data_IF_611635601223
#
_entry.id   IF_611635601223
#
_cell.length_a   1.000
_cell.length_b   1.000
_cell.length_c   1.000
_cell.angle_alpha   90.00
_cell.angle_beta   90.00
_cell.angle_gamma   90.00
#
_symmetry.space_group_name_H-M   'P 1'
#
loop_
_entity.id
_entity.type
_entity.pdbx_description
1 polymer ?
#
# COMPACT_ATOMS: atom_id res chain seq x y z
N UNK A 1 -2.97 -28.08 25.38
CA UNK A 1 -2.42 -26.31 24.33
C UNK A 1 -3.47 -27.06 22.79
N UNK A 2 -4.03 -26.27 22.43
CA UNK A 2 -4.75 -26.92 21.27
C UNK A 2 -4.09 -26.48 19.97
N UNK A 3 -3.26 -27.45 19.05
CA UNK A 3 -2.89 -27.52 18.15
C UNK A 3 -3.32 -26.09 17.13
N UNK A 4 -2.45 -25.54 16.54
CA UNK A 4 -3.16 -25.07 15.11
C UNK A 4 -3.54 -25.84 14.16
N UNK A 5 -4.95 -25.77 13.42
CA UNK A 5 -5.67 -25.91 12.36
C UNK A 5 -5.28 -25.58 11.60
N UNK A 6 -4.86 -24.32 11.05
CA UNK A 6 -4.26 -23.69 9.96
C UNK A 6 -3.15 -22.76 9.70
N UNK A 7 -2.10 -22.95 8.66
CA UNK A 7 -1.11 -21.83 8.91
C UNK A 7 -1.31 -20.90 8.49
N UNK A 8 -0.59 -19.61 8.71
CA UNK A 8 -0.57 -18.14 8.61
C UNK A 8 -0.16 -17.82 7.43
N UNK A 9 -0.60 -16.73 6.71
CA UNK A 9 0.17 -16.03 5.67
C UNK A 9 -0.78 -14.60 6.22
N UNK A 10 0.42 -13.57 5.35
CA UNK A 10 -0.59 -12.54 5.57
C UNK A 10 0.37 -11.60 3.70
N UNK A 11 -0.50 -10.61 3.40
CA UNK A 11 0.03 -9.66 2.52
C UNK A 11 0.81 -8.96 2.94
N UNK A 12 2.15 -8.42 2.25
CA UNK A 12 3.03 -7.69 3.06
C UNK A 12 2.83 -6.26 3.25
N UNK A 13 1.58 -5.80 2.59
CA UNK A 13 0.70 -4.50 2.88
C UNK A 13 0.03 -4.68 4.13
N UNK A 14 -0.80 -5.78 4.25
CA UNK A 14 -1.29 -5.96 5.28
C UNK A 14 -0.57 -6.19 6.69
N UNK A 15 0.46 -6.68 6.38
CA UNK A 15 1.08 -6.55 8.00
C UNK A 15 1.92 -5.00 8.48
N UNK A 16 1.93 -3.47 7.43
CA UNK A 16 1.97 -2.38 7.19
C UNK A 16 0.99 -2.18 7.54
N UNK A 17 -0.62 -2.62 7.65
CA UNK A 17 -1.59 -2.24 7.90
C UNK A 17 -1.50 -2.52 9.31
N UNK A 18 -1.25 -3.23 9.48
CA UNK A 18 -1.69 -4.02 11.17
C UNK A 18 -0.59 -2.90 12.10
N UNK A 19 0.34 -2.69 11.68
CA UNK A 19 1.80 -1.95 12.54
C UNK A 19 0.69 -0.55 12.47
N UNK A 20 0.00 0.20 11.77
CA UNK A 20 -0.37 1.52 11.71
C UNK A 20 -1.80 1.54 12.51
N UNK A 21 -2.24 0.61 12.48
CA UNK A 21 -3.80 0.99 13.39
C UNK A 21 -3.37 1.09 14.98
N UNK A 22 -4.22 1.83 15.94
CA UNK A 22 -3.82 1.84 17.34
C UNK A 22 -4.05 0.36 17.66
N UNK A 23 -3.04 0.38 18.77
CA UNK A 23 -2.12 -0.49 19.50
C UNK A 23 -2.99 -1.55 20.29
N UNK A 24 -4.25 -0.89 20.84
CA UNK A 24 -5.29 -1.87 21.25
C UNK A 24 -5.90 -2.44 20.28
N UNK A 25 -6.14 -1.87 19.19
CA UNK A 25 -6.70 -2.28 17.52
C UNK A 25 -5.55 -3.58 17.21
N UNK A 26 -4.41 -3.52 17.38
CA UNK A 26 -3.52 -4.46 16.75
C UNK A 26 -3.55 -5.44 17.92
N UNK A 27 -3.90 -5.27 18.86
CA UNK A 27 -3.92 -6.47 20.03
C UNK A 27 -5.02 -7.29 19.90
N UNK A 28 -6.12 -6.80 19.58
CA UNK A 28 -6.79 -7.79 19.55
C UNK A 28 -7.44 -8.19 17.95
N UNK A 29 -6.85 -7.39 17.13
CA UNK A 29 -6.71 -8.08 15.67
C UNK A 29 -5.47 -9.30 15.83
N UNK A 30 -4.60 -9.28 16.31
CA UNK A 30 -3.53 -10.50 16.40
C UNK A 30 -4.24 -11.41 17.55
N UNK A 31 -4.91 -11.15 18.35
CA UNK A 31 -5.96 -12.01 19.30
C UNK A 31 -6.99 -13.02 18.28
N UNK A 32 -7.63 -12.15 17.63
CA UNK A 32 -8.81 -13.10 16.73
C UNK A 32 -7.97 -13.81 15.65
N UNK A 33 -6.83 -13.11 14.93
CA UNK A 33 -6.09 -14.10 13.88
C UNK A 33 -5.74 -15.34 14.38
N UNK A 34 -4.94 -15.39 15.69
CA UNK A 34 -4.82 -16.87 16.98
C UNK A 34 -5.98 -17.57 17.24
N UNK A 35 -7.27 -16.65 16.98
CA UNK A 35 -8.50 -17.85 17.47
C UNK A 35 -8.46 -18.40 16.13
N UNK A 36 -8.90 -17.51 14.85
CA UNK A 36 -8.95 -18.19 13.54
C UNK A 36 -7.67 -19.14 13.02
N UNK A 37 -6.51 -19.24 13.30
CA UNK A 37 -5.95 -20.04 13.61
C UNK A 37 -5.95 -21.62 13.80
N UNK A 38 -6.34 -21.69 15.05
CA UNK A 38 -7.12 -22.45 16.23
C UNK A 38 -8.07 -23.03 15.63
N UNK A 39 -8.67 -22.87 14.74
CA UNK A 39 -10.12 -23.21 13.91
C UNK A 39 -11.15 -22.45 14.56
N UNK A 40 -11.68 -21.30 15.36
CA UNK A 40 -12.70 -20.88 15.65
C UNK A 40 -12.90 -19.93 14.44
N UNK A 41 -13.31 -20.89 13.24
CA UNK A 41 -13.65 -19.95 12.43
C UNK A 41 -15.13 -19.28 12.26
N UNK A 42 -14.15 -17.42 12.39
CA UNK A 42 -15.07 -16.95 12.51
C UNK A 42 -15.60 -15.74 11.50
N UNK A 43 -16.44 -14.98 11.53
CA UNK A 43 -16.46 -14.05 9.90
C UNK A 43 -17.37 -14.53 8.87
N UNK A 44 -18.04 -13.45 8.41
CA UNK A 44 -19.10 -13.89 7.28
C UNK A 44 -18.31 -13.51 5.74
N UNK A 45 -18.84 -14.43 5.13
CA UNK A 45 -18.62 -14.03 3.55
C UNK A 45 -18.69 -12.60 2.77
N UNK A 46 -17.65 -12.83 2.28
CA UNK A 46 -18.00 -11.73 1.37
C UNK A 46 -18.04 -11.78 -0.19
N UNK A 47 -18.78 -10.89 -0.83
CA UNK A 47 -19.62 -11.21 -2.42
C UNK A 47 -18.87 -10.23 -3.25
N UNK A 48 -19.09 -10.01 -4.71
CA UNK A 48 -18.69 -9.72 -5.39
C UNK A 48 -17.64 -9.72 -5.83
N UNK A 49 -16.34 -9.00 -5.67
CA UNK A 49 -15.08 -8.74 -6.08
C UNK A 49 -13.98 -9.23 -4.89
N UNK A 50 -14.54 -9.57 -3.43
CA UNK A 50 -14.26 -10.50 -2.92
C UNK A 50 -14.75 -11.66 -2.63
N UNK A 51 -15.16 -12.40 -3.60
CA UNK A 51 -15.89 -13.44 -3.28
C UNK A 51 -14.99 -14.73 -2.91
N UNK A 52 -14.77 -15.33 -1.74
CA UNK A 52 -14.03 -16.33 -1.41
C UNK A 52 -13.07 -15.70 0.02
N UNK A 53 -13.65 -14.67 -0.02
CA UNK A 53 -12.70 -13.69 0.99
C UNK A 53 -14.06 -13.68 2.52
N UNK A 54 -13.33 -13.45 3.52
CA UNK A 54 -14.14 -13.18 4.72
C UNK A 54 -14.40 -12.07 5.56
N UNK A 55 -14.73 -11.55 5.82
CA UNK A 55 -14.62 -10.33 7.29
C UNK A 55 -14.67 -10.47 8.65
N UNK A 56 -14.27 -10.29 9.68
CA UNK A 56 -13.90 -10.83 10.84
C UNK A 56 -13.70 -9.32 11.42
N UNK A 57 -14.68 -9.27 12.52
CA UNK A 57 -14.48 -7.58 13.16
C UNK A 57 -13.49 -8.06 14.41
N UNK A 58 -12.92 -7.06 14.67
CA UNK A 58 -11.62 -7.01 15.68
C UNK A 58 -12.13 -6.03 16.95
N UNK A 59 -13.28 -5.75 17.01
CA UNK A 59 -13.53 -4.62 18.20
C UNK A 59 -14.96 -4.78 18.37
N UNK A 60 -15.37 -5.03 19.75
CA UNK A 60 -17.06 -4.92 20.22
C UNK A 60 -17.86 -4.08 19.21
N UNK A 61 -17.14 -2.73 19.00
CA UNK A 61 -17.73 -1.97 18.51
C UNK A 61 -18.55 -1.63 16.92
N UNK A 62 -17.74 -3.21 16.52
CA UNK A 62 -17.78 -3.21 14.67
C UNK A 62 -17.26 -2.23 13.84
N UNK A 63 -16.14 -1.74 14.47
CA UNK A 63 -15.63 -0.69 13.36
C UNK A 63 -14.69 -0.77 12.72
N UNK A 64 -13.75 -1.96 13.53
CA UNK A 64 -12.70 -1.95 12.75
C UNK A 64 -12.36 -3.38 12.37
N UNK A 65 -12.23 -4.38 11.10
CA UNK A 65 -12.12 -5.50 10.50
C UNK A 65 -10.92 -6.13 9.62
N UNK A 66 -11.03 -7.09 9.74
CA UNK A 66 -9.99 -7.91 9.04
C UNK A 66 -10.74 -8.57 7.85
N UNK A 67 -10.11 -9.21 6.61
CA UNK A 67 -10.12 -9.03 5.61
C UNK A 67 -9.42 -10.30 5.31
N UNK A 68 -9.54 -11.44 5.15
CA UNK A 68 -8.95 -12.91 5.07
C UNK A 68 -9.57 -13.94 4.22
N UNK A 69 -8.82 -14.63 3.41
CA UNK A 69 -9.05 -15.72 2.87
C UNK A 69 -8.78 -16.78 3.20
N UNK A 70 -9.29 -18.32 3.34
CA UNK A 70 -9.45 -19.50 3.85
C UNK A 70 -8.38 -20.11 2.44
N UNK A 71 -7.10 -20.10 1.88
CA UNK A 71 -6.81 -20.76 0.76
C UNK A 71 -5.83 -22.27 1.10
N UNK A 72 -5.39 -23.02 0.11
CA UNK A 72 -4.71 -23.81 0.38
C UNK A 72 -2.79 -23.49 0.45
N UNK A 73 -2.45 -24.31 2.19
CA UNK A 73 -1.40 -23.77 2.20
C UNK A 73 -0.32 -23.90 1.18
N UNK A 74 0.94 -23.82 1.08
CA UNK A 74 1.73 -23.86 0.58
C UNK A 74 2.38 -25.42 1.10
N UNK A 75 3.10 -26.16 -0.49
CA UNK A 75 3.52 -27.41 0.12
C UNK A 75 4.86 -27.63 1.57
N UNK A 76 5.27 -26.73 1.35
CA UNK A 76 6.10 -27.02 2.61
C UNK A 76 5.78 -26.81 3.11
N UNK A 77 4.48 -26.32 3.61
CA UNK A 77 3.41 -26.17 5.25
C UNK A 77 3.41 -27.57 5.64
N UNK A 78 3.42 -27.94 6.62
CA UNK A 78 2.47 -28.89 7.78
C UNK A 78 0.84 -28.66 7.71
N UNK A 79 0.32 -27.76 7.62
CA UNK A 79 -1.56 -27.62 7.41
C UNK A 79 -1.80 -27.67 6.10
N UNK A 80 -2.70 -28.28 5.65
CA UNK A 80 -3.81 -28.06 4.37
C UNK A 80 -4.00 -26.82 4.10
N UNK A 81 -4.70 -26.06 4.58
CA UNK A 81 -5.10 -24.89 4.81
C UNK A 81 -4.26 -23.59 5.17
N UNK A 82 -4.09 -22.51 4.66
CA UNK A 82 -3.64 -21.23 5.46
C UNK A 82 -5.01 -20.13 5.32
N UNK A 83 -4.32 -19.55 6.29
CA UNK A 83 -5.16 -18.38 6.64
C UNK A 83 -4.41 -17.32 6.27
N UNK A 84 -5.10 -16.60 4.81
CA UNK A 84 -4.56 -15.04 4.35
C UNK A 84 -4.49 -13.66 4.83
N UNK A 85 -4.07 -13.12 5.40
CA UNK A 85 -4.66 -11.98 5.83
C UNK A 85 -4.52 -10.95 4.65
N UNK A 86 -5.32 -10.33 3.81
CA UNK A 86 -5.69 -9.35 3.15
C UNK A 86 -5.46 -7.98 3.29
N UNK A 87 -6.10 -7.19 4.32
CA UNK A 87 -6.23 -5.89 5.11
C UNK A 87 -6.52 -6.12 5.82
N UNK A 88 -6.39 -5.12 6.92
CA UNK A 88 -6.56 -4.50 8.31
C UNK A 88 -7.09 -2.94 7.94
N UNK A 89 -8.57 -2.74 8.70
CA UNK A 89 -8.85 -1.44 8.54
C UNK A 89 -10.36 -1.15 9.10
N UNK A 90 -10.99 0.29 8.81
CA UNK A 90 -12.04 0.78 9.54
C UNK A 90 -12.83 -0.02 8.87
N UNK A 91 -14.07 0.12 9.37
CA UNK A 91 -15.20 0.15 8.65
C UNK A 91 -15.81 1.48 7.44
N UNK A 92 -15.53 2.62 8.09
CA UNK A 92 -15.65 3.93 7.27
C UNK A 92 -15.26 3.88 6.28
N UNK A 93 -16.26 4.02 5.26
CA UNK A 93 -15.85 4.21 3.45
C UNK A 93 -14.88 2.80 2.89
N UNK A 94 -15.82 1.72 3.70
CA UNK A 94 -14.98 0.39 2.81
C UNK A 94 -13.54 0.31 2.45
N UNK A 95 -13.13 1.48 3.63
CA UNK A 95 -11.44 1.26 3.40
C UNK A 95 -10.98 -0.33 3.34
N UNK A 96 -10.87 -1.24 4.64
CA UNK A 96 -10.79 -2.48 4.53
C UNK A 96 -10.93 -2.89 3.02
N UNK A 97 -12.43 -3.45 2.62
CA UNK A 97 -12.57 -3.77 1.37
C UNK A 97 -11.87 -3.50 0.32
N UNK A 98 -12.25 -2.40 -0.24
CA UNK A 98 -11.54 -1.58 -1.41
C UNK A 98 -9.77 -1.64 -1.08
N UNK A 99 -9.07 -1.86 0.11
CA UNK A 99 -7.86 -2.07 0.23
C UNK A 99 -7.23 -3.59 -0.70
N UNK A 100 -8.16 -4.20 0.18
CA UNK A 100 -8.52 -5.79 -0.15
C UNK A 100 -8.74 -6.52 -1.33
N UNK A 101 -9.68 -5.91 -1.75
CA UNK A 101 -9.98 -5.77 -3.61
C UNK A 101 -9.10 -5.44 -4.62
N UNK A 102 -8.36 -4.56 -3.99
CA UNK A 102 -7.03 -3.76 -5.35
C UNK A 102 -5.83 -4.95 -4.94
N UNK A 103 -5.48 -5.23 -3.88
CA UNK A 103 -4.63 -6.12 -3.50
C UNK A 103 -4.93 -7.56 -4.19
N UNK A 104 -6.31 -8.04 -4.07
CA UNK A 104 -6.31 -9.32 -4.61
C UNK A 104 -6.11 -9.49 -5.75
N UNK A 105 -7.09 -8.42 -6.85
CA UNK A 105 -6.64 -7.67 -8.48
C UNK A 105 -4.99 -7.85 -8.95
N UNK A 106 -4.01 -7.66 -8.09
CA UNK A 106 -2.87 -7.10 -8.28
C UNK A 106 -2.14 -8.33 -8.10
N UNK A 107 -2.17 -9.45 -7.36
CA UNK A 107 -2.03 -10.42 -6.97
C UNK A 107 -2.64 -11.59 -8.26
N UNK A 108 -3.84 -11.72 -8.73
CA UNK A 108 -4.33 -12.57 -9.68
C UNK A 108 -3.46 -12.21 -10.97
N UNK A 109 -3.52 -10.46 -11.10
CA UNK A 109 -2.88 -10.02 -12.59
C UNK A 109 -1.17 -10.76 -12.49
N UNK A 110 -0.59 -10.54 -11.38
CA UNK A 110 0.99 -11.05 -11.39
C UNK A 110 0.98 -12.71 -11.52
N UNK A 111 -0.11 -13.35 -10.89
CA UNK A 111 -0.27 -14.74 -11.06
C UNK A 111 -0.58 -15.44 -12.88
N UNK A 112 -1.21 -14.51 -13.32
CA UNK A 112 -1.79 -14.42 -14.59
C UNK A 112 -0.49 -14.35 -15.55
N UNK A 113 0.26 -13.13 -15.31
CA UNK A 113 1.71 -13.02 -16.09
C UNK A 113 2.65 -13.68 -15.96
N UNK A 114 3.11 -14.33 -17.33
CA UNK A 114 4.11 -15.52 -17.60
C UNK A 114 5.34 -15.27 -16.91
N UNK A 115 6.26 -15.97 -16.72
CA UNK A 115 7.37 -16.09 -16.59
C UNK A 115 8.44 -15.13 -16.65
N UNK A 116 8.02 -14.78 -17.98
CA UNK A 116 9.14 -13.71 -19.01
C UNK A 116 8.57 -12.00 -18.97
N UNK A 117 7.10 -12.00 -18.32
CA UNK A 117 6.69 -10.64 -18.30
C UNK A 117 6.96 -10.12 -16.98
N UNK A 118 7.14 -10.89 -16.43
CA UNK A 118 7.42 -10.99 -14.40
C UNK A 118 9.03 -10.25 -14.78
N UNK A 119 9.66 -10.99 -15.55
CA UNK A 119 11.38 -10.80 -15.59
C UNK A 119 11.46 -9.27 -16.39
N UNK A 120 10.93 -9.22 -17.50
CA UNK A 120 10.98 -7.86 -18.58
C UNK A 120 10.03 -6.76 -17.61
N UNK A 121 9.28 -7.24 -16.38
CA UNK A 121 8.89 -5.98 -15.98
C UNK A 121 9.52 -5.63 -15.51
N UNK A 122 10.23 -6.44 -14.04
CA UNK A 122 11.44 -6.24 -13.36
C UNK A 122 12.61 -5.42 -13.86
N UNK A 123 12.65 -5.67 -15.05
CA UNK A 123 13.93 -5.22 -16.10
C UNK A 123 14.04 -4.07 -15.45
N UNK A 124 12.89 -3.85 -16.11
CA UNK A 124 11.77 -2.48 -17.04
C UNK A 124 12.13 -1.29 -15.26
N UNK A 125 11.31 -1.62 -14.44
CA UNK A 125 11.47 -1.17 -12.96
C UNK A 125 12.76 -0.77 -12.72
N UNK A 126 13.49 -1.76 -12.82
CA UNK A 126 15.18 -1.33 -12.35
C UNK A 126 16.00 -0.31 -13.43
N UNK A 127 15.70 -0.58 -14.58
CA UNK A 127 16.49 0.62 -15.62
C UNK A 127 16.41 1.87 -15.12
N UNK A 128 17.48 3.03 -14.72
CA UNK A 128 17.33 3.96 -14.74
C UNK A 128 16.68 4.41 -15.62
N UNK A 129 15.45 5.52 -15.28
CA UNK A 129 14.72 6.10 -16.68
C UNK A 129 15.87 7.28 -16.56
N UNK A 130 16.29 7.11 -17.96
CA UNK A 130 17.56 8.02 -18.37
C UNK A 130 16.35 9.28 -18.99
N UNK A 131 16.55 10.49 -18.17
CA UNK A 131 15.69 12.03 -18.47
C UNK A 131 16.20 12.30 -20.15
N UNK A 132 15.67 11.85 -21.42
CA UNK A 132 16.49 12.25 -22.07
C UNK A 132 15.13 13.59 -22.23
N UNK A 133 15.88 14.35 -22.03
CA UNK A 133 14.86 15.76 -22.54
C UNK A 133 15.32 16.94 -22.02
N UNK A 134 16.47 17.05 -21.83
CA UNK A 134 17.07 18.75 -21.17
C UNK A 134 17.18 19.43 -22.43
N UNK A 135 16.26 20.20 -23.22
CA UNK A 135 17.11 20.99 -24.34
C UNK A 135 18.02 21.48 -23.80
N UNK A 136 19.51 21.19 -24.70
CA UNK A 136 20.24 22.03 -24.66
C UNK A 136 20.19 23.53 -25.20
N UNK A 137 20.09 24.70 -24.10
CA UNK A 137 20.18 25.90 -24.51
C UNK A 137 21.33 26.61 -24.54
N UNK A 138 21.66 27.09 -26.00
CA UNK A 138 22.68 27.32 -26.94
C UNK A 138 22.27 28.51 -26.18
N UNK A 139 23.86 28.71 -25.36
CA UNK A 139 24.78 30.23 -24.60
C UNK A 139 24.83 30.79 -26.39
N UNK A 140 24.14 31.78 -26.79
CA UNK A 140 24.47 32.90 -27.89
C UNK A 140 24.66 34.18 -26.69
N UNK A 141 26.23 34.26 -27.00
CA UNK A 141 26.79 35.16 -26.25
C UNK A 141 27.16 36.42 -27.11
N UNK A 142 26.14 37.57 -27.10
CA UNK A 142 26.32 38.93 -27.92
C UNK A 142 27.47 39.79 -27.12
N UNK A 143 28.67 39.83 -27.82
CA UNK A 143 29.78 40.88 -27.48
C UNK A 143 29.27 42.21 -27.06
N UNK A 144 30.28 42.61 -26.23
CA UNK A 144 30.30 43.92 -25.93
C UNK A 144 29.91 45.22 -27.10
N UNK A 145 29.23 46.16 -26.50
CA UNK A 145 29.54 47.45 -26.89
C UNK A 145 29.05 48.59 -25.44
N UNK A 146 30.81 49.37 -25.01
CA UNK A 146 30.84 50.41 -24.29
C UNK A 146 29.66 51.55 -24.24
N UNK A 147 29.75 52.24 -23.08
CA UNK A 147 29.76 53.57 -23.59
C UNK A 147 28.71 54.03 -22.45
N UNK A 148 28.84 54.38 -21.03
CA UNK A 148 29.11 56.17 -20.69
C UNK A 148 27.96 56.59 -19.88
N UNK A 149 27.77 57.30 -19.17
CA UNK A 149 27.80 58.54 -18.42
C UNK A 149 26.50 58.98 -17.94
N UNK A 150 26.31 58.50 -16.66
CA UNK A 150 26.09 59.84 -15.87
C UNK A 150 24.77 60.26 -15.25
N UNK A 151 24.59 60.33 -14.19
CA UNK A 151 24.47 61.49 -13.08
C UNK A 151 22.91 62.13 -12.46
N UNK A 152 22.91 61.78 -11.02
CA UNK A 152 22.77 62.60 -10.06
C UNK A 152 21.05 62.45 -10.11
N UNK A 153 21.10 62.14 -8.71
CA UNK A 153 20.51 63.21 -7.65
C UNK A 153 19.18 63.16 -6.89
N UNK A 154 18.72 62.90 -5.98
CA UNK A 154 18.36 64.00 -5.12
C UNK A 154 16.64 63.51 -4.80
N UNK A 155 16.37 62.60 -3.60
CA UNK A 155 15.54 63.80 -2.35
C UNK A 155 14.78 63.37 -1.85
N UNK A 156 14.06 63.01 -1.24
CA UNK A 156 13.25 63.80 0.37
C UNK A 156 12.02 62.55 -0.24
N UNK A 157 11.26 61.59 1.13
CA UNK A 157 10.96 62.56 2.17
C UNK A 157 9.56 62.81 1.99
N UNK A 158 8.77 62.16 3.01
CA UNK A 158 8.05 62.31 4.46
C UNK A 158 6.45 61.36 4.04
N UNK A 159 6.33 60.60 4.38
CA UNK A 159 5.83 60.99 6.34
C UNK A 159 4.24 61.12 5.50
N UNK A 160 3.49 60.16 6.50
CA UNK A 160 2.15 60.24 7.58
C UNK A 160 1.16 59.90 6.81
N UNK A 161 0.31 59.24 7.27
CA UNK A 161 -0.69 58.85 8.46
C UNK A 161 -0.97 57.82 8.27
#
# INVERSE_FOLDING_TARGET
>A
MSRARYAFAAHPEALADLRAVPETIRDLALLELQHLVHGNERGAALQRELTGCHKVYVDPETRWRLVIQYRDAPASSQHKREIYLLAVGERQDQAAYRTAALRLERERTATAMSPHDRRAQAARARSPQHHAGRPATTTQQPAATTAVTNRTASERATRSR
#
